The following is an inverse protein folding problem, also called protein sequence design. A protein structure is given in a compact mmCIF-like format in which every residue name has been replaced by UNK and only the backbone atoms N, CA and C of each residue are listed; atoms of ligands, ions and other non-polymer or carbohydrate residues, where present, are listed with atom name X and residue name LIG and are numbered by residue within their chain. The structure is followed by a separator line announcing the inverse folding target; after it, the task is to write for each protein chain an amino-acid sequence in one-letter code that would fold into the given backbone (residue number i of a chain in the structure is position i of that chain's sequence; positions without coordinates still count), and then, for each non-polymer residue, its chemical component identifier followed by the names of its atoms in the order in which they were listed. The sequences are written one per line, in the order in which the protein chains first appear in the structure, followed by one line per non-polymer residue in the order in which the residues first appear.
data_IF_151266153266
#
_entry.id   IF_151266153266
#
_cell.length_a   1.000
_cell.length_b   1.000
_cell.length_c   1.000
_cell.angle_alpha   90.00
_cell.angle_beta   90.00
_cell.angle_gamma   90.00
#
_symmetry.space_group_name_H-M   'P 1'
#
loop_
_entity.id
_entity.type
_entity.pdbx_description
1 polymer ?
#
# COMPACT_ATOMS: atom_id res chain seq x y z
N UNK A 1 2.10 90.93 59.63
CA UNK A 1 1.66 90.93 58.08
C UNK A 1 0.62 89.62 58.40
N UNK A 2 -0.33 90.15 57.82
CA UNK A 2 -1.50 88.78 58.48
C UNK A 2 -2.25 88.83 57.18
N UNK A 3 -2.17 87.62 56.19
CA UNK A 3 -2.80 87.27 55.11
C UNK A 3 -4.67 87.34 55.14
N UNK A 4 -5.08 88.37 54.45
CA UNK A 4 -6.71 88.35 54.18
C UNK A 4 -7.54 87.18 53.93
N UNK A 5 -8.56 87.48 54.39
CA UNK A 5 -10.05 86.71 54.15
C UNK A 5 -10.95 87.10 52.77
N UNK A 6 -10.88 86.08 52.03
CA UNK A 6 -11.58 86.03 50.43
C UNK A 6 -13.13 85.38 50.86
N UNK A 7 -13.94 85.93 50.48
CA UNK A 7 -14.90 85.79 50.79
C UNK A 7 -15.88 84.32 49.68
N UNK A 8 -17.46 83.59 50.42
CA UNK A 8 -18.04 82.57 50.48
C UNK A 8 -18.43 83.37 48.89
N UNK A 9 -18.93 82.23 48.24
CA UNK A 9 -20.74 82.05 47.34
C UNK A 9 -19.98 82.56 45.98
N UNK A 10 -19.55 81.22 45.15
CA UNK A 10 -19.47 81.59 43.89
C UNK A 10 -20.59 80.29 43.51
N UNK A 11 -22.12 80.61 43.01
CA UNK A 11 -22.85 79.60 42.64
C UNK A 11 -21.96 79.16 41.24
N UNK A 12 -21.54 78.07 40.55
CA UNK A 12 -21.95 77.83 39.50
C UNK A 12 -23.17 76.58 39.11
N UNK A 13 -23.94 76.66 38.41
CA UNK A 13 -24.82 75.90 38.08
C UNK A 13 -24.79 74.98 37.47
N UNK A 14 -25.60 73.93 37.80
CA UNK A 14 -25.82 72.60 37.06
C UNK A 14 -25.50 73.06 36.04
N UNK A 15 -24.70 71.60 35.20
CA UNK A 15 -25.12 71.41 33.64
C UNK A 15 -24.26 70.66 33.13
N UNK A 16 -24.47 69.20 34.07
CA UNK A 16 -23.89 67.99 33.59
C UNK A 16 -24.53 67.28 32.25
N UNK A 17 -24.18 67.85 31.06
CA UNK A 17 -25.40 67.20 29.97
C UNK A 17 -25.17 65.52 30.04
N UNK A 18 -26.46 65.32 30.62
CA UNK A 18 -26.59 63.94 30.20
C UNK A 18 -26.34 63.47 28.59
N UNK A 19 -25.34 62.91 28.43
CA UNK A 19 -25.33 61.87 26.88
C UNK A 19 -25.20 60.65 27.93
N UNK A 20 -27.04 60.24 27.68
CA UNK A 20 -27.33 58.96 28.14
C UNK A 20 -27.45 58.69 27.16
N UNK A 21 -26.14 58.16 26.24
CA UNK A 21 -25.90 57.37 24.93
C UNK A 21 -26.42 56.09 25.77
N UNK A 22 -27.74 55.68 25.08
CA UNK A 22 -28.23 54.23 25.30
C UNK A 22 -27.15 53.68 24.36
N UNK A 23 -26.14 52.63 24.76
CA UNK A 23 -25.57 52.04 23.95
C UNK A 23 -26.67 51.09 23.42
N UNK A 24 -27.35 51.26 22.09
CA UNK A 24 -28.23 49.92 21.63
C UNK A 24 -28.08 48.34 22.18
N UNK A 25 -28.72 47.61 22.62
CA UNK A 25 -28.55 46.78 22.98
C UNK A 25 -27.79 45.87 21.99
N UNK A 26 -26.71 45.09 22.00
CA UNK A 26 -25.84 44.36 21.56
C UNK A 26 -26.65 43.41 20.99
N UNK A 27 -27.40 43.43 20.08
CA UNK A 27 -28.52 42.11 19.27
C UNK A 27 -26.91 41.94 18.44
N UNK A 28 -26.41 40.72 19.15
CA UNK A 28 -25.45 39.65 18.07
C UNK A 28 -26.09 40.30 16.91
N UNK A 29 -24.56 40.64 15.88
CA UNK A 29 -25.28 41.06 14.48
C UNK A 29 -25.10 39.67 13.48
N UNK A 30 -26.26 39.67 13.02
CA UNK A 30 -26.89 38.36 11.80
C UNK A 30 -25.33 38.00 11.37
N UNK A 31 -24.18 38.52 10.87
CA UNK A 31 -23.50 38.26 10.36
C UNK A 31 -22.43 37.18 11.02
N UNK A 32 -22.32 37.50 12.59
CA UNK A 32 -21.99 37.35 13.45
C UNK A 32 -22.44 35.78 13.57
N UNK A 33 -23.91 36.02 13.86
CA UNK A 33 -24.62 34.48 14.27
C UNK A 33 -24.41 33.50 12.89
N UNK A 34 -24.71 34.24 11.72
CA UNK A 34 -23.98 33.02 10.35
C UNK A 34 -22.77 32.56 10.62
N UNK A 35 -21.91 33.23 11.07
CA UNK A 35 -20.68 32.87 10.89
C UNK A 35 -20.49 31.73 11.88
N UNK A 36 -20.96 31.94 13.03
CA UNK A 36 -21.24 31.06 14.18
C UNK A 36 -21.90 29.51 13.66
N UNK A 37 -23.20 29.50 13.12
CA UNK A 37 -23.55 28.90 12.54
C UNK A 37 -23.10 27.74 11.44
N UNK A 38 -22.56 28.75 10.60
CA UNK A 38 -21.60 27.89 9.18
C UNK A 38 -20.49 27.73 9.54
N UNK A 39 -19.67 28.33 10.60
CA UNK A 39 -18.42 27.71 11.12
C UNK A 39 -18.83 25.93 12.11
N UNK A 40 -20.24 26.07 12.50
CA UNK A 40 -20.12 24.42 13.77
C UNK A 40 -20.54 24.02 12.22
N UNK A 41 -21.61 24.37 11.36
CA UNK A 41 -21.94 23.24 10.51
C UNK A 41 -20.75 22.62 9.68
N UNK A 42 -19.82 23.54 9.07
CA UNK A 42 -18.49 23.14 8.88
C UNK A 42 -18.09 21.60 9.02
N UNK A 43 -17.51 22.56 10.88
CA UNK A 43 -16.69 21.56 11.61
C UNK A 43 -17.77 20.34 11.85
N UNK A 44 -18.91 20.43 11.49
CA UNK A 44 -19.79 18.91 12.35
C UNK A 44 -19.56 17.66 11.02
N UNK A 45 -19.74 18.90 9.64
CA UNK A 45 -19.30 18.08 8.13
C UNK A 45 -18.18 17.29 8.48
N UNK A 46 -16.89 17.94 8.84
CA UNK A 46 -15.48 17.83 8.85
C UNK A 46 -15.73 16.34 9.68
N UNK A 47 -16.11 16.39 11.21
CA UNK A 47 -16.41 15.36 11.86
C UNK A 47 -16.97 13.70 10.79
N UNK A 48 -18.00 14.60 10.01
CA UNK A 48 -19.30 13.30 9.38
C UNK A 48 -18.15 12.28 8.86
N UNK A 49 -17.60 13.76 7.86
CA UNK A 49 -16.48 12.80 6.43
C UNK A 49 -15.20 12.42 7.10
N UNK A 50 -15.05 12.88 8.61
CA UNK A 50 -13.84 11.64 8.98
C UNK A 50 -14.72 10.33 10.00
N UNK A 51 -15.70 10.52 10.28
CA UNK A 51 -16.39 9.22 10.88
C UNK A 51 -16.76 8.47 9.74
N UNK A 52 -16.98 8.88 8.20
CA UNK A 52 -17.10 7.89 7.03
C UNK A 52 -15.78 7.55 6.47
N UNK A 53 -14.62 8.19 6.42
CA UNK A 53 -13.74 7.72 5.85
C UNK A 53 -13.42 6.88 6.77
N UNK A 54 -13.06 6.62 8.31
CA UNK A 54 -12.54 5.56 9.27
C UNK A 54 -13.69 4.57 9.22
N UNK A 55 -15.01 4.74 8.88
CA UNK A 55 -15.70 3.68 8.74
C UNK A 55 -15.61 2.64 7.29
N UNK A 56 -15.27 3.76 6.38
CA UNK A 56 -14.81 2.83 5.42
C UNK A 56 -13.33 2.21 5.61
N UNK A 57 -12.57 2.52 5.77
CA UNK A 57 -11.10 2.37 5.95
C UNK A 57 -11.38 1.08 7.23
N UNK A 58 -12.15 0.90 8.04
CA UNK A 58 -11.70 -0.29 9.25
C UNK A 58 -12.73 -1.71 8.23
N UNK A 59 -13.53 -0.95 7.60
CA UNK A 59 -14.52 -2.10 7.31
C UNK A 59 -13.83 -2.89 6.40
N UNK A 60 -13.30 -2.50 5.14
CA UNK A 60 -12.51 -2.76 3.87
C UNK A 60 -11.04 -3.67 4.25
N UNK A 61 -10.90 -3.28 5.53
CA UNK A 61 -9.38 -3.12 5.57
C UNK A 61 -9.00 -5.19 6.00
N UNK A 62 -10.06 -5.80 6.34
CA UNK A 62 -9.86 -7.02 6.72
C UNK A 62 -9.94 -7.83 5.19
N UNK A 63 -11.13 -7.51 4.91
CA UNK A 63 -11.53 -7.96 3.58
C UNK A 63 -9.92 -7.96 2.46
N UNK A 64 -9.40 -7.17 2.48
CA UNK A 64 -7.94 -6.63 1.76
C UNK A 64 -7.33 -7.70 2.23
N UNK A 65 -7.11 -7.84 3.34
CA UNK A 65 -5.78 -8.73 4.17
C UNK A 65 -5.84 -9.94 3.78
N UNK A 66 -6.90 -10.11 3.90
CA UNK A 66 -7.31 -11.63 3.71
C UNK A 66 -7.25 -12.02 2.43
N UNK A 67 -7.88 -11.18 1.60
CA UNK A 67 -7.02 -11.41 0.17
C UNK A 67 -6.24 -11.28 -0.57
N UNK A 68 -5.41 -10.15 0.17
CA UNK A 68 -3.84 -10.42 -0.23
C UNK A 68 -2.84 -11.57 0.44
N UNK A 69 -3.59 -12.35 1.56
CA UNK A 69 -2.81 -13.98 2.20
C UNK A 69 -3.04 -14.73 1.12
N UNK A 70 -4.46 -14.43 0.58
CA UNK A 70 -4.46 -15.58 -0.07
C UNK A 70 -4.20 -15.59 -1.64
N UNK A 71 -3.48 -14.27 -1.76
CA UNK A 71 -2.63 -14.33 -2.90
C UNK A 71 -1.23 -14.53 -3.10
N UNK A 72 -0.83 -14.13 -1.54
CA UNK A 72 0.67 -14.84 -1.51
C UNK A 72 0.66 -16.51 -1.31
N UNK A 73 -0.83 -16.96 -0.42
CA UNK A 73 -0.68 -18.68 -0.64
C UNK A 73 -0.86 -19.27 -2.14
N UNK A 74 -1.46 -18.52 -3.27
CA UNK A 74 -1.97 -19.05 -4.09
C UNK A 74 -0.43 -18.96 -5.00
N UNK A 75 0.09 -18.08 -4.89
CA UNK A 75 1.71 -17.73 -5.49
C UNK A 75 2.84 -18.90 -4.88
N UNK A 76 2.86 -18.96 -3.89
CA UNK A 76 3.32 -20.02 -3.22
C UNK A 76 3.16 -21.30 -3.42
N UNK A 77 1.78 -22.16 -4.07
CA UNK A 77 1.46 -23.05 -4.84
C UNK A 77 2.20 -23.56 -5.71
N UNK A 78 1.45 -22.02 -6.80
CA UNK A 78 2.57 -22.25 -7.63
C UNK A 78 3.56 -22.89 -7.87
N UNK A 79 4.70 -21.99 -7.51
CA UNK A 79 6.31 -21.60 -7.39
C UNK A 79 6.80 -23.44 -6.67
N UNK A 80 5.67 -23.69 -5.86
CA UNK A 80 5.77 -25.31 -5.35
C UNK A 80 5.85 -26.42 -6.46
N UNK A 81 4.56 -26.32 -7.12
CA UNK A 81 4.59 -27.24 -8.29
C UNK A 81 5.23 -26.72 -9.39
N UNK A 82 5.85 -25.49 -9.47
CA UNK A 82 6.98 -25.25 -10.65
C UNK A 82 8.04 -26.49 -10.01
N UNK A 83 8.48 -25.65 -9.00
CA UNK A 83 9.62 -26.14 -8.68
C UNK A 83 9.93 -28.21 -8.80
N UNK A 84 8.79 -28.39 -8.00
CA UNK A 84 8.43 -30.20 -8.62
C UNK A 84 8.84 -30.17 -9.68
N UNK A 85 8.08 -29.76 -10.43
CA UNK A 85 7.57 -29.95 -12.26
C UNK A 85 9.89 -29.89 -12.98
N UNK A 86 10.25 -28.77 -12.17
CA UNK A 86 11.93 -28.48 -12.60
C UNK A 86 12.68 -30.26 -12.15
N UNK A 87 12.46 -30.34 -11.08
CA UNK A 87 13.09 -31.05 -10.16
C UNK A 87 13.14 -32.45 -10.85
N UNK A 88 11.89 -32.93 -11.79
CA UNK A 88 11.49 -34.08 -12.32
C UNK A 88 12.45 -34.07 -13.62
N UNK A 89 12.25 -33.04 -14.25
CA UNK A 89 13.07 -33.11 -15.38
C UNK A 89 14.69 -33.58 -15.27
N UNK A 90 15.07 -34.28 -15.54
CA UNK A 90 16.75 -34.98 -14.85
C UNK A 90 17.61 -33.88 -15.41
N UNK A 91 17.91 -33.11 -14.38
CA UNK A 91 18.93 -31.73 -14.84
C UNK A 91 20.26 -32.25 -14.57
N UNK A 92 20.46 -33.65 -14.29
CA UNK A 92 21.57 -34.05 -13.66
C UNK A 92 23.11 -34.35 -14.54
N UNK A 93 22.15 -34.52 -15.54
CA UNK A 93 23.12 -35.00 -17.26
C UNK A 93 23.95 -34.19 -17.54
N UNK A 94 23.30 -32.72 -17.83
CA UNK A 94 24.05 -32.05 -18.90
C UNK A 94 24.52 -30.45 -18.08
N UNK A 95 25.91 -29.99 -18.66
CA UNK A 95 26.45 -29.24 -17.61
C UNK A 95 26.13 -27.72 -18.01
N UNK A 96 25.34 -27.49 -19.45
CA UNK A 96 24.57 -26.35 -19.77
C UNK A 96 23.54 -25.80 -18.76
N UNK A 97 23.01 -26.81 -17.88
CA UNK A 97 21.61 -26.59 -17.09
C UNK A 97 22.28 -26.39 -15.79
N UNK A 98 23.78 -26.35 -15.21
CA UNK A 98 24.06 -26.25 -13.84
C UNK A 98 23.71 -24.72 -13.67
N UNK A 99 23.97 -23.89 -14.39
CA UNK A 99 23.88 -22.37 -14.15
C UNK A 99 22.58 -22.15 -14.27
N UNK A 100 21.76 -22.41 -15.27
CA UNK A 100 20.30 -22.60 -14.95
C UNK A 100 19.46 -22.66 -13.99
N UNK A 101 20.18 -24.17 -13.54
CA UNK A 101 19.82 -24.57 -11.58
C UNK A 101 20.18 -23.70 -10.85
N UNK A 102 21.00 -23.20 -10.87
CA UNK A 102 21.94 -22.33 -9.40
C UNK A 102 21.18 -20.99 -9.53
N UNK A 103 20.69 -20.24 -10.51
CA UNK A 103 19.71 -19.35 -10.88
C UNK A 103 18.17 -19.68 -9.97
N UNK A 104 18.06 -20.53 -10.67
CA UNK A 104 16.91 -20.91 -10.16
C UNK A 104 16.75 -21.06 -8.78
N UNK A 105 17.69 -21.71 -8.41
CA UNK A 105 17.31 -22.25 -6.63
C UNK A 105 17.96 -20.47 -5.95
N UNK A 106 18.85 -20.21 -6.59
CA UNK A 106 18.54 -18.45 -5.85
C UNK A 106 17.34 -18.22 -6.05
N UNK A 107 16.19 -17.78 -7.43
CA UNK A 107 15.66 -17.38 -7.16
C UNK A 107 13.96 -17.72 -6.18
N UNK A 108 14.40 -18.86 -6.10
CA UNK A 108 13.39 -19.77 -5.42
C UNK A 108 13.82 -19.22 -3.99
N UNK A 109 15.30 -19.03 -3.57
CA UNK A 109 15.36 -18.81 -2.15
C UNK A 109 15.02 -17.12 -1.97
N UNK A 110 15.28 -16.39 -2.97
CA UNK A 110 14.57 -15.12 -2.38
C UNK A 110 13.17 -14.85 -2.80
N UNK A 111 12.40 -15.56 -3.04
CA UNK A 111 10.46 -15.39 -3.39
C UNK A 111 11.08 -15.95 -1.99
N UNK A 112 10.98 -16.93 -1.35
CA UNK A 112 10.78 -17.55 -0.11
C UNK A 112 11.05 -16.83 1.21
N UNK A 113 12.05 -16.23 1.01
CA UNK A 113 12.27 -14.76 2.09
C UNK A 113 11.31 -14.15 1.98
N UNK A 114 11.41 -13.65 0.76
CA UNK A 114 10.12 -12.29 0.80
C UNK A 114 8.55 -12.27 0.74
N UNK A 115 8.45 -13.97 0.42
CA UNK A 115 7.47 -14.27 0.92
C UNK A 115 7.14 -14.83 2.38
N UNK A 116 7.94 -15.38 3.50
CA UNK A 116 7.93 -14.98 4.60
C UNK A 116 7.56 -13.62 5.17
N UNK A 117 8.28 -12.52 4.82
CA UNK A 117 8.58 -11.41 5.11
C UNK A 117 6.79 -10.90 4.96
N UNK A 118 6.74 -10.94 3.99
CA UNK A 118 4.79 -10.21 3.17
C UNK A 118 4.19 -11.11 3.81
N UNK A 119 4.00 -12.13 4.34
CA UNK A 119 3.02 -12.98 5.21
C UNK A 119 2.91 -12.66 6.83
N UNK A 120 4.19 -12.56 7.11
CA UNK A 120 4.47 -11.90 8.73
C UNK A 120 4.11 -10.71 8.56
N UNK A 121 4.47 -10.06 7.97
CA UNK A 121 3.85 -8.34 7.67
C UNK A 121 2.21 -8.31 7.81
N UNK A 122 1.49 -9.08 7.20
CA UNK A 122 0.18 -9.03 7.06
C UNK A 122 -0.66 -9.64 7.55
N UNK A 123 0.11 -10.67 8.20
CA UNK A 123 -0.40 -11.53 9.61
C UNK A 123 -0.79 -10.40 10.60
N UNK A 124 0.30 -9.76 10.82
CA UNK A 124 0.73 -8.52 12.35
C UNK A 124 -1.22 -8.14 12.14
N UNK A 125 -1.34 -7.71 10.80
CA UNK A 125 -2.56 -6.74 10.81
C UNK A 125 -3.81 -7.46 10.97
N UNK A 126 -4.05 -9.05 10.43
CA UNK A 126 -5.28 -9.57 10.85
C UNK A 126 -5.54 -10.18 12.45
N UNK A 127 -4.23 -10.03 13.31
CA UNK A 127 -4.84 -10.75 14.55
C UNK A 127 -5.12 -9.63 15.31
N UNK A 128 -5.23 -8.31 15.18
CA UNK A 128 -5.24 -6.84 16.16
C UNK A 128 -6.49 -6.68 16.22
N UNK A 129 -7.55 -7.45 15.66
CA UNK A 129 -8.90 -6.21 15.69
C UNK A 129 -9.00 -5.23 16.23
N UNK A 130 -8.51 -4.35 15.98
CA UNK A 130 -8.46 -2.66 16.93
C UNK A 130 -8.74 -1.83 15.87
N UNK A 131 -9.40 -1.06 15.84
CA UNK A 131 -9.16 0.18 14.22
C UNK A 131 -8.27 0.81 13.80
N UNK A 132 -7.20 0.96 15.05
CA UNK A 132 -5.95 1.54 15.13
C UNK A 132 -5.39 1.03 14.40
N UNK A 133 -5.31 -0.27 14.12
CA UNK A 133 -4.58 -1.43 13.35
C UNK A 133 -5.12 -1.24 11.82
N UNK A 134 -6.30 -1.06 11.59
CA UNK A 134 -6.89 -0.56 10.37
C UNK A 134 -6.26 0.85 9.59
N UNK A 135 -6.02 1.57 10.58
CA UNK A 135 -5.66 2.64 10.40
C UNK A 135 -4.08 2.52 9.64
N UNK A 136 -3.33 1.69 10.79
CA UNK A 136 -1.73 1.68 10.21
C UNK A 136 -1.66 0.71 8.94
N UNK A 137 -2.72 0.05 8.68
CA UNK A 137 -2.61 -0.77 7.31
C UNK A 137 -3.05 0.11 6.25
N UNK A 138 -3.78 1.14 6.24
CA UNK A 138 -4.17 1.84 5.40
C UNK A 138 -2.51 2.37 5.09
N UNK A 139 -1.78 3.06 6.42
CA UNK A 139 -0.79 3.84 5.61
C UNK A 139 0.28 2.84 5.21
N UNK A 140 0.03 1.54 5.81
CA UNK A 140 1.55 0.61 4.96
C UNK A 140 0.77 -0.19 3.89
N UNK A 141 -0.21 0.32 3.40
CA UNK A 141 -0.62 -0.41 2.12
C UNK A 141 0.03 -0.36 0.93
N UNK A 142 0.75 0.99 0.60
CA UNK A 142 1.63 1.16 -0.52
C UNK A 142 2.99 0.48 -0.37
N UNK A 143 3.65 -0.06 1.09
CA UNK A 143 4.50 -0.52 1.35
C UNK A 143 4.16 -2.32 0.83
N UNK A 144 3.23 -2.32 1.38
CA UNK A 144 2.60 -3.85 0.98
C UNK A 144 2.71 -4.38 0.06
N UNK A 145 1.91 -3.13 -1.25
CA UNK A 145 1.33 -3.69 -2.45
C UNK A 145 3.24 -3.66 -3.16
N UNK A 146 4.16 -2.74 -2.61
CA UNK A 146 5.49 -2.73 -2.89
C UNK A 146 6.63 -4.34 -2.81
N UNK A 147 5.88 -4.70 -1.71
CA UNK A 147 6.41 -6.43 -1.13
C UNK A 147 5.53 -7.00 -1.89
N UNK A 148 4.56 -7.14 -2.03
CA UNK A 148 3.78 -8.16 -3.23
C UNK A 148 4.10 -7.65 -5.02
N UNK A 149 4.39 -6.53 -5.19
CA UNK A 149 4.79 -6.16 -6.19
C UNK A 149 6.38 -7.25 -6.21
N UNK A 150 7.32 -7.44 -5.64
CA UNK A 150 8.50 -7.72 -5.27
C UNK A 150 8.36 -9.63 -5.82
N UNK A 151 7.49 -10.32 -4.70
CA UNK A 151 6.76 -10.98 -5.03
C UNK A 151 6.19 -11.75 -6.38
N UNK A 152 5.86 -10.99 -7.46
CA UNK A 152 5.53 -11.06 -8.43
C UNK A 152 6.70 -11.08 -9.52
N UNK A 153 7.58 -10.19 -9.57
CA UNK A 153 9.12 -9.57 -10.10
C UNK A 153 9.46 -11.46 -9.56
N UNK A 154 9.53 -11.54 -8.53
CA UNK A 154 10.77 -12.83 -8.32
C UNK A 154 9.43 -14.32 -9.24
N UNK A 155 8.60 -14.17 -8.87
CA UNK A 155 7.38 -15.49 -9.93
C UNK A 155 7.96 -15.03 -11.41
N UNK A 156 7.73 -14.17 -11.88
CA UNK A 156 7.85 -13.86 -13.68
C UNK A 156 9.61 -14.52 -13.92
N UNK A 157 10.36 -13.87 -13.05
CA UNK A 157 11.79 -14.25 -12.86
C UNK A 157 11.63 -15.97 -13.08
N UNK A 158 10.73 -16.36 -12.30
CA UNK A 158 11.15 -18.04 -11.89
C UNK A 158 10.60 -18.71 -13.67
N UNK A 159 9.39 -17.80 -13.79
CA UNK A 159 8.79 -18.66 -14.65
C UNK A 159 9.62 -18.38 -16.08
N UNK A 160 10.29 -17.16 -16.34
CA UNK A 160 11.49 -16.71 -17.11
C UNK A 160 12.41 -18.20 -17.60
N UNK A 161 12.70 -18.38 -16.32
CA UNK A 161 14.29 -19.27 -16.36
C UNK A 161 13.34 -20.80 -16.55
N UNK A 162 12.07 -21.24 -16.31
CA UNK A 162 11.47 -22.65 -16.48
C UNK A 162 10.93 -22.43 -18.52
N UNK A 163 10.88 -21.22 -18.96
CA UNK A 163 10.55 -21.09 -20.28
C UNK A 163 11.84 -21.44 -21.17
N UNK A 164 12.93 -20.84 -20.55
CA UNK A 164 14.18 -20.56 -21.37
C UNK A 164 14.85 -21.74 -21.10
N UNK A 165 14.42 -22.80 -20.13
CA UNK A 165 14.49 -24.18 -19.59
C UNK A 165 13.59 -25.20 -20.64
N UNK A 166 12.73 -25.14 -21.01
CA UNK A 166 12.08 -25.67 -22.02
C UNK A 166 12.45 -25.42 -22.70
N UNK A 167 12.48 -24.40 -23.67
CA UNK A 167 12.80 -23.99 -25.06
C UNK A 167 13.97 -24.42 -25.61
N UNK A 168 15.36 -24.66 -24.55
CA UNK A 168 17.08 -25.09 -24.48
C UNK A 168 16.57 -27.05 -24.80
N UNK A 169 15.66 -27.30 -24.47
CA UNK A 169 15.60 -29.06 -23.93
C UNK A 169 14.76 -29.51 -25.40
N UNK A 170 14.05 -28.51 -25.50
CA UNK A 170 13.11 -28.90 -27.28
C UNK A 170 14.33 -28.69 -28.09
N UNK A 171 15.23 -27.70 -28.06
CA UNK A 171 15.94 -27.23 -29.31
C UNK A 171 17.23 -28.29 -29.34
N UNK A 172 17.62 -28.75 -27.91
CA UNK A 172 18.44 -29.62 -28.03
C UNK A 172 17.97 -31.21 -28.32
N UNK A 173 16.87 -31.67 -28.45
CA UNK A 173 15.64 -32.70 -28.95
C UNK A 173 15.61 -32.49 -30.41
N UNK A 174 15.27 -31.28 -30.89
CA UNK A 174 15.50 -31.29 -32.35
C UNK A 174 17.12 -31.43 -33.11
N UNK A 175 17.69 -31.08 -32.20
CA UNK A 175 18.77 -30.88 -33.18
C UNK A 175 19.30 -32.83 -32.78
N UNK A 176 19.25 -32.88 -31.90
CA UNK A 176 19.48 -34.71 -31.91
C UNK A 176 19.01 -35.31 -32.57
N UNK A 177 17.51 -35.06 -32.87
CA UNK A 177 16.86 -35.79 -34.12
C UNK A 177 17.27 -35.57 -35.41
N UNK A 178 17.77 -34.21 -35.72
CA UNK A 178 18.10 -33.97 -36.98
C UNK A 178 19.39 -34.70 -37.06
N UNK A 179 20.51 -34.67 -36.70
CA UNK A 179 21.61 -35.35 -36.84
C UNK A 179 22.08 -36.63 -37.29
N UNK A 180 20.87 -37.07 -36.23
CA UNK A 180 20.44 -39.17 -36.51
C UNK A 180 19.35 -39.56 -37.96
N UNK A 181 18.76 -38.41 -38.39
CA UNK A 181 17.77 -38.77 -39.83
C UNK A 181 18.99 -38.16 -41.00
N UNK A 182 19.80 -37.39 -40.89
CA UNK A 182 20.49 -36.85 -41.72
C UNK A 182 21.26 -38.03 -42.22
N UNK A 183 22.30 -38.87 -41.37
CA UNK A 183 22.89 -40.05 -41.98
C UNK A 183 22.30 -40.94 -42.44
N UNK A 184 21.49 -41.31 -41.93
CA UNK A 184 20.22 -42.71 -42.19
C UNK A 184 19.40 -42.26 -43.79
N UNK A 185 18.98 -41.19 -44.18
CA UNK A 185 19.29 -40.79 -45.65
C UNK A 185 19.65 -40.57 -46.35
N UNK A 186 21.48 -40.47 -46.07
CA UNK A 186 22.25 -40.63 -47.09
C UNK A 186 22.73 -41.55 -47.19
N UNK A 187 22.70 -42.51 -46.27
CA UNK A 187 22.69 -44.27 -46.39
C UNK A 187 21.93 -44.90 -47.21
N UNK A 188 20.94 -44.06 -47.37
CA UNK A 188 19.73 -45.05 -48.32
C UNK A 188 19.88 -44.39 -49.54
N UNK A 189 20.19 -43.38 -49.63
CA UNK A 189 20.63 -42.46 -51.45
C UNK A 189 21.71 -43.31 -52.08
N UNK A 190 23.16 -43.99 -51.00
CA UNK A 190 23.78 -44.30 -51.68
C UNK A 190 23.98 -45.66 -52.09
N UNK A 191 23.01 -46.82 -51.45
CA UNK A 191 22.49 -48.11 -52.08
C UNK A 191 20.82 -48.01 -52.98
N UNK A 192 20.53 -47.38 -53.16
CA UNK A 192 20.00 -47.51 -55.06
C UNK A 192 20.45 -46.80 -55.67
#
# INVERSE_FOLDING_TARGET
MEPGRVPKDFIIKSGTRLCKAACPACDDSPLSTTGNITGILTFTLGLIASCVAFFFITRNANTEIQSLLDIVNETENHIIQMAKHIGRLDLRHSPDFVEMRNLLIDSLRRFKEAQRETRTHLKSFEKSGSPWTYIRWWYMEKETAAQIARLQGYNQRITAIQLTFLLRTTDNQSNEILKNIIPVREDLENKG
#
